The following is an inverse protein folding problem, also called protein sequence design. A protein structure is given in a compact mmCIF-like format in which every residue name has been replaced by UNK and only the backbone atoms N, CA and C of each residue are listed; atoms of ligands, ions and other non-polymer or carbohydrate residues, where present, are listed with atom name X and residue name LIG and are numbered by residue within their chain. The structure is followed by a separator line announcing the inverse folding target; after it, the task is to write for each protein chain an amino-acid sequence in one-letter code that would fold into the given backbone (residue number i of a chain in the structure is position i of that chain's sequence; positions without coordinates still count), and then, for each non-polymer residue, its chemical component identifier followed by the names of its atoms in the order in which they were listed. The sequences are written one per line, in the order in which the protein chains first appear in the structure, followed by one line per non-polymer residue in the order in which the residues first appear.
data_IF_673890851733
#
_entry.id   IF_673890851733
#
_cell.length_a   1.000
_cell.length_b   1.000
_cell.length_c   1.000
_cell.angle_alpha   90.00
_cell.angle_beta   90.00
_cell.angle_gamma   90.00
#
_symmetry.space_group_name_H-M   'P 1'
#
loop_
_entity.id
_entity.type
_entity.pdbx_description
1 polymer ?
#
# COMPACT_ATOMS: atom_id res chain seq x y z
N UNK A 1 20.59 6.15 7.87
CA UNK A 1 20.36 7.42 7.08
C UNK A 1 19.14 6.87 6.65
N UNK A 2 18.18 7.42 6.84
CA UNK A 2 16.76 7.09 6.31
C UNK A 2 16.59 7.85 4.86
N UNK A 3 16.04 7.39 3.59
CA UNK A 3 15.20 7.44 2.70
C UNK A 3 13.74 6.68 1.92
N UNK A 4 13.08 8.14 2.16
CA UNK A 4 11.56 7.95 1.43
C UNK A 4 11.79 7.67 0.57
N UNK A 5 10.68 7.02 -0.46
CA UNK A 5 10.04 7.29 -2.08
C UNK A 5 11.41 7.16 -2.73
N UNK A 6 11.92 6.05 -2.46
CA UNK A 6 13.40 5.71 -3.17
C UNK A 6 13.06 5.57 -4.74
N UNK A 7 12.74 5.20 -5.34
CA UNK A 7 11.88 4.63 -6.76
C UNK A 7 11.73 6.15 -7.21
N UNK A 8 11.44 7.76 -6.66
CA UNK A 8 11.63 9.00 -7.12
C UNK A 8 13.30 9.11 -7.60
N UNK A 9 14.01 8.49 -7.16
CA UNK A 9 15.43 9.25 -7.27
C UNK A 9 15.69 8.58 -8.41
N UNK A 10 16.61 9.56 -9.38
CA UNK A 10 17.22 9.26 -10.43
C UNK A 10 18.51 8.11 -10.76
N UNK A 11 18.83 7.46 -11.86
CA UNK A 11 19.44 6.31 -11.55
C UNK A 11 20.79 6.63 -11.45
N UNK A 12 21.94 8.20 -11.70
CA UNK A 12 22.83 8.52 -11.14
C UNK A 12 23.01 8.89 -9.58
N UNK A 13 22.07 9.47 -9.08
CA UNK A 13 21.92 9.65 -7.67
C UNK A 13 21.81 8.13 -6.53
N UNK A 14 20.88 6.82 -7.14
CA UNK A 14 21.27 5.84 -6.92
C UNK A 14 22.55 5.23 -7.05
N UNK A 15 22.84 5.56 -7.76
CA UNK A 15 24.57 4.66 -8.10
C UNK A 15 25.16 5.54 -7.29
N UNK A 16 25.39 6.93 -7.32
CA UNK A 16 26.45 7.52 -6.11
C UNK A 16 26.29 7.14 -4.70
N UNK A 17 24.93 7.08 -4.26
CA UNK A 17 24.63 6.81 -2.67
C UNK A 17 25.19 4.96 -2.83
N UNK A 18 24.92 4.10 -3.62
CA UNK A 18 25.67 2.67 -3.68
C UNK A 18 26.92 2.64 -3.45
N UNK A 19 27.55 3.56 -3.94
CA UNK A 19 29.43 3.79 -4.09
C UNK A 19 29.69 4.33 -2.45
N UNK A 20 28.66 5.23 -2.53
CA UNK A 20 29.38 6.24 -1.11
C UNK A 20 29.13 5.33 -0.28
N UNK A 21 28.19 4.36 0.15
CA UNK A 21 27.60 3.22 0.62
C UNK A 21 29.17 2.24 1.32
N UNK A 22 29.25 1.51 -0.08
CA UNK A 22 30.28 0.74 -0.49
C UNK A 22 31.59 1.26 0.19
N UNK A 23 32.13 2.33 -0.03
CA UNK A 23 33.23 2.91 0.38
C UNK A 23 32.75 3.40 2.00
N UNK A 24 32.29 4.09 2.69
CA UNK A 24 31.50 3.94 4.07
C UNK A 24 31.69 2.32 4.77
N UNK A 25 31.35 1.43 3.98
CA UNK A 25 31.24 -0.52 4.57
C UNK A 25 32.40 -1.27 4.41
N UNK A 26 33.63 -0.46 3.45
CA UNK A 26 34.83 -1.05 3.34
C UNK A 26 35.58 -0.15 4.78
N UNK A 27 35.80 0.53 5.20
CA UNK A 27 36.54 1.46 6.16
C UNK A 27 36.47 0.93 7.08
N UNK A 28 37.81 0.63 7.86
CA UNK A 28 37.68 -0.03 9.02
C UNK A 28 37.24 1.37 9.88
N UNK A 29 37.62 2.50 10.00
CA UNK A 29 37.73 3.71 10.90
C UNK A 29 35.98 4.66 11.13
N UNK A 30 35.02 3.60 9.33
CA UNK A 30 34.10 4.04 9.68
C UNK A 30 33.07 4.05 11.13
N UNK A 31 32.16 4.68 11.58
CA UNK A 31 31.62 4.85 12.28
C UNK A 31 31.05 4.07 11.63
N UNK A 32 29.39 3.08 13.13
CA UNK A 32 28.44 2.18 13.09
C UNK A 32 27.58 3.26 11.98
N UNK A 33 27.27 2.52 10.57
CA UNK A 33 26.18 3.10 9.96
C UNK A 33 25.24 2.27 10.01
N UNK A 34 23.57 2.83 9.22
CA UNK A 34 22.61 1.90 8.72
C UNK A 34 21.83 2.88 7.59
N UNK A 35 21.83 2.19 6.28
CA UNK A 35 21.08 2.61 5.76
C UNK A 35 19.77 2.20 5.25
N UNK A 36 18.35 2.86 5.74
CA UNK A 36 17.34 1.92 5.27
C UNK A 36 16.45 2.67 3.77
N UNK A 37 16.06 2.31 3.31
CA UNK A 37 15.40 2.91 2.48
C UNK A 37 13.69 2.33 1.80
N UNK A 38 12.76 3.42 1.88
CA UNK A 38 11.34 3.06 1.96
C UNK A 38 11.09 3.08 0.20
N UNK A 39 9.75 2.59 -0.05
CA UNK A 39 9.48 2.52 -1.82
C UNK A 39 8.78 2.05 -1.73
N UNK A 40 7.81 2.05 -3.30
CA UNK A 40 6.64 0.96 -3.58
C UNK A 40 7.22 -0.25 -4.03
N UNK A 41 6.52 -1.16 -4.40
CA UNK A 41 6.52 -2.62 -4.92
C UNK A 41 8.13 -2.75 -6.06
N UNK A 42 7.59 -1.60 -7.11
CA UNK A 42 8.69 -1.52 -8.54
C UNK A 42 10.14 -0.67 -7.58
N UNK A 43 10.21 -0.75 -6.61
CA UNK A 43 11.48 0.03 -6.13
C UNK A 43 13.08 -0.91 -5.84
N UNK A 44 12.56 -1.76 -6.03
CA UNK A 44 13.55 -3.39 -6.13
C UNK A 44 14.27 -3.57 -7.50
N UNK A 45 12.54 -3.49 -8.48
CA UNK A 45 13.32 -3.12 -10.18
C UNK A 45 13.93 -1.72 -10.57
N UNK A 46 13.32 -1.36 -9.67
CA UNK A 46 14.28 0.27 -10.23
C UNK A 46 15.67 0.61 -9.39
N UNK A 47 15.98 -0.07 -8.22
CA UNK A 47 17.11 -0.08 -8.22
C UNK A 47 18.12 -0.55 -8.74
N UNK A 48 17.76 -2.13 -8.90
CA UNK A 48 18.51 -3.38 -9.48
C UNK A 48 18.62 -3.37 -10.88
N UNK A 49 17.70 -2.24 -11.84
CA UNK A 49 18.37 -1.37 -12.89
C UNK A 49 19.18 -0.11 -12.61
N UNK A 50 19.34 0.31 -11.67
CA UNK A 50 20.13 1.08 -11.67
C UNK A 50 21.57 0.91 -10.52
N UNK A 51 21.75 -0.23 -10.31
CA UNK A 51 22.57 -0.43 -9.27
C UNK A 51 23.26 -1.98 -9.83
N UNK A 52 24.45 -2.53 -10.01
CA UNK A 52 24.89 -3.75 -10.79
C UNK A 52 25.10 -4.82 -9.32
N UNK A 53 25.11 -3.82 -8.17
CA UNK A 53 25.28 -5.13 -7.03
C UNK A 53 24.11 -5.06 -5.83
N UNK A 54 22.60 -5.09 -6.61
CA UNK A 54 21.56 -4.71 -5.91
C UNK A 54 21.59 -5.99 -4.60
N UNK A 55 21.96 -6.85 -4.93
CA UNK A 55 21.99 -8.19 -3.87
C UNK A 55 22.82 -7.97 -2.89
N UNK A 56 23.77 -6.89 -2.28
CA UNK A 56 23.79 -6.33 -0.93
C UNK A 56 22.59 -5.71 -0.34
N UNK A 57 21.94 -5.36 -0.47
CA UNK A 57 20.60 -4.69 -0.20
C UNK A 57 19.46 -5.70 0.24
N UNK A 58 19.39 -5.87 1.27
CA UNK A 58 18.18 -6.72 2.01
C UNK A 58 16.69 -5.84 1.67
N UNK A 59 15.69 -6.48 0.90
CA UNK A 59 14.40 -6.40 0.64
C UNK A 59 13.73 -7.21 1.50
N UNK A 60 13.27 -6.18 2.64
CA UNK A 60 12.02 -6.64 3.50
C UNK A 60 10.66 -5.78 2.66
N UNK A 61 9.71 -6.91 2.42
CA UNK A 61 8.52 -6.88 1.89
C UNK A 61 7.67 -6.34 2.87
N UNK A 62 6.93 -5.38 3.04
CA UNK A 62 5.77 -4.70 3.83
C UNK A 62 4.39 -4.88 3.34
N UNK A 63 3.48 -6.18 4.14
CA UNK A 63 2.51 -6.25 3.28
C UNK A 63 1.42 -5.40 4.41
N UNK A 64 0.12 -5.81 4.28
CA UNK A 64 -1.09 -5.33 5.15
C UNK A 64 -0.85 -5.58 6.65
N UNK A 65 -1.31 -4.79 7.35
CA UNK A 65 -1.15 -5.57 8.72
C UNK A 65 -2.56 -6.53 8.77
N UNK A 66 -1.81 -7.72 9.82
CA UNK A 66 -2.67 -8.88 9.98
C UNK A 66 -3.75 -8.14 11.39
N UNK A 67 -4.75 -9.14 11.85
CA UNK A 67 -5.66 -9.21 12.49
C UNK A 67 -5.22 -8.46 14.18
N UNK A 68 -4.26 -8.81 14.58
CA UNK A 68 -3.31 -8.31 15.54
C UNK A 68 -2.88 -6.83 15.64
N UNK A 69 -2.25 -6.43 14.40
CA UNK A 69 -1.70 -5.76 14.08
C UNK A 69 -2.80 -4.51 14.00
N UNK A 70 -3.95 -4.60 13.44
CA UNK A 70 -4.72 -3.48 13.30
C UNK A 70 -5.49 -3.64 14.66
N UNK A 71 -5.84 -4.41 15.49
CA UNK A 71 -6.26 -4.21 16.63
C UNK A 71 -5.27 -3.54 17.55
N UNK A 72 -3.83 -3.59 17.40
CA UNK A 72 -2.46 -3.30 18.46
C UNK A 72 -3.28 -1.27 18.05
N UNK A 73 -3.06 -1.30 16.58
CA UNK A 73 -2.99 0.58 16.17
C UNK A 73 -4.38 0.75 16.34
N UNK A 74 -5.48 0.12 16.68
CA UNK A 74 -6.61 0.82 17.33
C UNK A 74 -6.63 0.95 18.73
N UNK A 75 -6.28 -0.13 19.54
CA UNK A 75 -6.84 -0.35 20.99
C UNK A 75 -5.87 0.51 21.63
N UNK A 76 -3.51 0.45 21.29
CA UNK A 76 -2.96 1.19 21.93
C UNK A 76 -2.81 2.55 21.99
N UNK A 77 -3.42 3.31 20.89
CA UNK A 77 -3.05 5.10 21.23
C UNK A 77 -4.69 5.28 22.27
N UNK A 78 -5.67 4.43 22.37
CA UNK A 78 -7.02 4.50 22.95
C UNK A 78 -6.78 4.06 24.32
N UNK A 79 -5.72 3.10 24.61
CA UNK A 79 -5.60 2.90 26.14
C UNK A 79 -4.02 3.98 26.41
N UNK A 80 -3.44 4.42 26.00
CA UNK A 80 -2.85 5.41 26.27
C UNK A 80 -3.21 6.43 27.56
N UNK A 81 -4.49 6.85 26.65
CA UNK A 81 -5.16 8.39 27.17
C UNK A 81 -6.30 7.55 27.90
N UNK A 82 -6.58 6.37 28.31
CA UNK A 82 -7.51 5.72 29.18
C UNK A 82 -8.93 5.42 28.52
N UNK A 83 -9.05 5.64 27.05
CA UNK A 83 -10.27 5.23 26.12
C UNK A 83 -9.95 3.72 25.57
N UNK A 84 -11.82 3.13 25.85
CA UNK A 84 -11.61 1.65 25.62
C UNK A 84 -12.81 1.64 24.45
N UNK A 85 -11.95 0.31 23.78
CA UNK A 85 -12.78 -0.32 22.64
C UNK A 85 -13.37 -1.43 22.69
N UNK A 86 -15.08 -1.17 23.07
CA UNK A 86 -16.01 -2.38 23.24
C UNK A 86 -15.16 -3.66 22.60
N UNK A 87 -16.05 -4.69 22.67
CA UNK A 87 -15.08 -5.92 22.01
C UNK A 87 -15.66 -6.34 20.57
N UNK A 88 -17.23 -5.77 20.40
CA UNK A 88 -17.75 -6.09 19.10
C UNK A 88 -17.38 -4.85 18.48
N UNK A 89 -17.16 -3.34 18.90
CA UNK A 89 -16.92 -1.92 17.88
C UNK A 89 -15.31 -2.69 17.78
N UNK A 90 -14.53 -2.99 18.44
CA UNK A 90 -12.77 -3.20 17.89
C UNK A 90 -12.75 -4.53 16.98
N UNK A 91 -13.78 -5.60 16.95
CA UNK A 91 -14.00 -6.68 15.90
C UNK A 91 -14.35 -5.66 14.72
N UNK A 92 -15.49 -5.14 14.81
CA UNK A 92 -15.84 -4.83 13.32
C UNK A 92 -15.16 -4.10 12.80
N UNK A 93 -14.19 -3.13 13.29
CA UNK A 93 -13.41 -2.26 12.94
C UNK A 93 -12.23 -2.87 12.53
N UNK A 94 -11.90 -3.63 12.97
CA UNK A 94 -10.60 -4.74 12.88
C UNK A 94 -11.20 -5.46 10.94
N UNK A 95 -12.38 -6.23 11.15
CA UNK A 95 -12.57 -6.68 9.92
C UNK A 95 -13.27 -5.38 8.49
N UNK A 96 -13.58 -4.25 9.29
CA UNK A 96 -14.03 -3.79 7.73
C UNK A 96 -12.77 -2.48 7.17
N UNK A 97 -11.83 -2.94 7.78
CA UNK A 97 -10.06 -2.25 7.69
C UNK A 97 -9.53 -3.18 6.38
N UNK A 98 -9.70 -4.17 6.32
CA UNK A 98 -9.19 -5.53 5.55
C UNK A 98 -7.73 -5.86 5.61
N UNK A 99 -7.11 -5.09 6.89
CA UNK A 99 -5.79 -4.75 6.50
C UNK A 99 -5.12 -4.00 6.34
N UNK A 100 -5.85 -2.73 5.46
CA UNK A 100 -4.82 -2.19 5.16
C UNK A 100 -4.61 -0.45 6.16
N UNK A 101 -3.80 -0.27 6.51
CA UNK A 101 -2.94 0.42 7.48
C UNK A 101 -3.45 1.59 7.52
N UNK A 102 -3.76 2.57 6.07
CA UNK A 102 -4.05 3.51 5.93
C UNK A 102 -5.86 3.53 6.67
N UNK A 103 -6.50 2.71 6.27
CA UNK A 103 -7.98 2.40 6.60
C UNK A 103 -8.24 1.94 8.03
N UNK A 104 -7.15 1.50 8.78
CA UNK A 104 -7.15 1.47 10.36
C UNK A 104 -6.97 2.72 10.50
N UNK A 105 -6.38 3.74 10.33
CA UNK A 105 -6.03 4.68 10.80
C UNK A 105 -7.16 6.19 10.61
N UNK A 106 -7.84 5.97 9.53
CA UNK A 106 -9.07 6.64 8.88
C UNK A 106 -10.48 6.22 10.13
N UNK A 107 -10.30 4.94 10.23
CA UNK A 107 -11.67 4.32 10.88
C UNK A 107 -11.31 4.34 12.22
N UNK A 108 -9.92 4.46 12.88
CA UNK A 108 -9.38 5.00 14.32
C UNK A 108 -10.11 6.61 15.01
N UNK A 109 -9.70 7.74 13.48
CA UNK A 109 -9.55 8.50 13.76
C UNK A 109 -11.41 9.15 13.55
N UNK A 110 -12.03 8.64 13.12
CA UNK A 110 -13.59 8.44 12.86
C UNK A 110 -14.36 8.06 13.81
N UNK A 111 -13.95 7.24 14.27
CA UNK A 111 -14.53 6.81 15.60
C UNK A 111 -14.14 7.50 16.68
N UNK A 112 -12.79 8.04 16.71
CA UNK A 112 -12.94 9.02 18.22
C UNK A 112 -13.47 10.22 17.72
N UNK A 113 -13.72 10.67 16.94
CA UNK A 113 -14.43 11.99 16.25
C UNK A 113 -15.88 11.62 16.63
N UNK A 114 -16.71 10.61 16.20
CA UNK A 114 -18.15 9.96 16.20
C UNK A 114 -18.40 9.83 18.05
N UNK A 115 -17.20 9.50 18.74
CA UNK A 115 -17.46 9.32 20.32
C UNK A 115 -17.47 10.73 20.81
N UNK A 116 -17.17 11.80 19.80
CA UNK A 116 -16.86 13.45 20.74
C UNK A 116 -15.42 13.32 21.60
N UNK A 117 -14.41 12.79 20.85
CA UNK A 117 -13.22 12.71 21.47
C UNK A 117 -13.23 12.67 22.87
N UNK A 118 -13.63 11.18 23.48
CA UNK A 118 -13.43 10.67 24.48
C UNK A 118 -12.61 11.29 25.68
N UNK A 119 -12.46 11.81 26.97
CA UNK A 119 -11.62 11.51 27.62
C UNK A 119 -11.49 10.42 28.38
N UNK A 120 -10.66 9.81 29.23
CA UNK A 120 -10.25 8.77 29.87
C UNK A 120 -11.78 8.10 30.47
N UNK A 121 -11.48 6.71 30.68
CA UNK A 121 -12.69 6.17 31.02
C UNK A 121 -13.96 6.38 29.95
N UNK A 122 -14.19 7.05 28.84
CA UNK A 122 -14.80 7.20 27.77
C UNK A 122 -14.69 5.54 26.95
N UNK A 123 -15.84 5.46 26.08
CA UNK A 123 -15.56 3.98 25.06
C UNK A 123 -16.03 4.40 23.80
N UNK A 124 -15.65 3.78 22.95
CA UNK A 124 -15.98 3.48 21.63
C UNK A 124 -16.54 2.43 21.22
N UNK A 125 -17.80 2.32 20.96
CA UNK A 125 -18.51 1.27 20.96
C UNK A 125 -19.37 1.00 19.03
N UNK A 126 -19.98 0.13 19.20
CA UNK A 126 -20.15 -0.27 17.94
C UNK A 126 -21.10 0.79 16.92
N UNK A 127 -22.04 1.78 18.05
CA UNK A 127 -22.72 2.73 17.43
C UNK A 127 -21.55 3.70 16.62
N UNK A 128 -20.43 3.69 17.25
CA UNK A 128 -19.51 5.13 16.93
C UNK A 128 -18.86 4.37 15.10
N UNK A 129 -18.98 3.56 15.24
CA UNK A 129 -18.50 2.48 14.24
C UNK A 129 -19.19 2.29 12.58
N UNK A 130 -20.10 2.33 13.16
CA UNK A 130 -20.94 2.17 11.85
C UNK A 130 -21.45 3.43 11.25
N UNK A 131 -21.31 5.07 12.81
CA UNK A 131 -20.77 6.20 12.08
C UNK A 131 -20.28 7.05 11.15
N UNK A 132 -18.73 5.96 11.43
CA UNK A 132 -17.49 6.15 10.96
C UNK A 132 -17.62 5.64 9.63
N UNK A 133 -18.31 4.24 9.46
CA UNK A 133 -17.90 3.73 7.96
C UNK A 133 -18.20 4.53 6.94
N UNK A 134 -19.55 5.23 6.54
CA UNK A 134 -20.16 6.04 5.58
C UNK A 134 -18.68 7.03 5.30
N UNK A 135 -18.06 7.42 6.64
CA UNK A 135 -17.37 8.53 6.42
C UNK A 135 -15.58 8.00 5.63
N UNK A 136 -15.12 7.09 6.42
CA UNK A 136 -14.39 6.17 5.85
C UNK A 136 -14.48 5.55 4.11
N UNK A 137 -15.55 5.37 4.48
CA UNK A 137 -15.75 4.43 2.51
C UNK A 137 -15.46 5.63 1.57
N UNK A 138 -16.25 6.89 1.90
CA UNK A 138 -15.79 8.32 0.97
C UNK A 138 -14.94 8.90 1.45
N UNK A 139 -13.89 8.94 1.81
CA UNK A 139 -12.37 8.96 1.82
C UNK A 139 -11.63 8.07 0.76
N UNK A 140 -11.83 6.78 1.52
CA UNK A 140 -11.40 5.54 0.51
C UNK A 140 -11.92 5.95 -0.74
N UNK A 141 -13.22 6.34 -1.31
CA UNK A 141 -13.44 6.77 -2.71
C UNK A 141 -13.33 7.70 -3.57
N UNK A 142 -12.47 8.59 -2.55
CA UNK A 142 -11.56 9.99 -3.11
C UNK A 142 -10.37 9.65 -3.23
N UNK A 143 -9.45 8.76 -2.35
CA UNK A 143 -8.53 7.91 -2.99
C UNK A 143 -8.37 7.45 -4.39
N UNK A 144 -9.26 6.36 -4.24
CA UNK A 144 -9.72 5.67 -5.44
C UNK A 144 -9.75 6.66 -7.06
N UNK A 145 -10.36 7.93 -6.67
CA UNK A 145 -10.55 8.39 -7.73
C UNK A 145 -9.62 9.27 -8.27
N UNK A 146 -8.51 9.63 -6.88
CA UNK A 146 -7.45 9.90 -7.15
C UNK A 146 -6.45 9.31 -8.20
N UNK A 147 -5.98 8.08 -7.78
CA UNK A 147 -5.69 7.14 -8.18
C UNK A 147 -5.81 6.67 -9.51
N UNK A 148 -7.32 6.35 -9.79
CA UNK A 148 -7.82 6.16 -10.73
C UNK A 148 -7.72 7.26 -11.96
N UNK A 149 -8.16 8.29 -11.70
CA UNK A 149 -7.31 9.68 -12.71
C UNK A 149 -6.34 9.85 -13.15
N UNK A 150 -4.94 9.82 -12.00
CA UNK A 150 -4.14 9.33 -12.22
C UNK A 150 -3.39 8.16 -13.73
N UNK A 151 -4.11 7.77 -13.64
CA UNK A 151 -3.87 6.68 -14.86
C UNK A 151 -3.89 7.25 -16.54
N UNK A 152 -3.41 7.10 -16.95
CA UNK A 152 -3.51 6.97 -18.69
C UNK A 152 -4.50 5.44 -19.08
N UNK A 153 -5.12 6.08 -20.67
CA UNK A 153 -5.78 5.10 -21.09
C UNK A 153 -5.95 3.56 -21.10
N UNK A 154 -4.88 3.44 -21.54
CA UNK A 154 -4.27 2.00 -21.23
C UNK A 154 -3.90 1.51 -20.33
N UNK A 155 -3.52 2.38 -19.18
CA UNK A 155 -3.63 1.61 -17.81
C UNK A 155 -4.79 1.64 -17.04
N UNK A 156 -5.83 2.25 -17.81
CA UNK A 156 -7.19 2.00 -16.96
C UNK A 156 -7.72 0.63 -17.67
N UNK A 157 -7.55 0.62 -18.74
CA UNK A 157 -7.75 -0.58 -19.90
C UNK A 157 -7.43 -1.84 -19.19
N UNK A 158 -6.11 -1.63 -18.62
CA UNK A 158 -5.41 -3.17 -18.03
C UNK A 158 -6.49 -3.19 -16.38
N UNK A 159 -6.24 -2.05 -15.91
CA UNK A 159 -7.28 -2.36 -14.67
C UNK A 159 -8.57 -2.53 -14.42
N UNK A 160 -9.33 -2.12 -15.41
CA UNK A 160 -10.31 -2.55 -16.10
C UNK A 160 -10.51 -4.48 -16.41
N UNK A 161 -9.60 -4.86 -16.97
CA UNK A 161 -9.36 -6.28 -17.50
C UNK A 161 -8.94 -6.97 -16.23
N UNK A 162 -8.45 -6.26 -14.95
CA UNK A 162 -7.81 -7.18 -13.95
C UNK A 162 -9.09 -6.99 -12.98
N UNK A 163 -9.88 -5.89 -13.25
CA UNK A 163 -11.17 -5.73 -12.11
C UNK A 163 -12.08 -7.08 -12.38
N UNK A 164 -12.38 -7.12 -14.09
CA UNK A 164 -13.14 -7.82 -14.38
C UNK A 164 -12.83 -9.36 -14.33
N UNK A 165 -11.44 -10.09 -14.27
CA UNK A 165 -10.86 -11.23 -13.44
C UNK A 165 -10.63 -11.02 -12.02
N UNK A 166 -11.22 -10.33 -10.80
CA UNK A 166 -11.33 -10.59 -9.70
C UNK A 166 -10.54 -9.49 -9.03
N UNK A 167 -9.73 -9.10 -10.05
CA UNK A 167 -8.27 -7.99 -9.24
C UNK A 167 -7.56 -8.51 -8.28
N UNK A 168 -7.75 -9.85 -8.01
CA UNK A 168 -6.67 -10.34 -7.31
C UNK A 168 -5.71 -11.39 -7.70
N UNK A 169 -4.68 -11.52 -7.73
CA UNK A 169 -4.03 -12.77 -8.22
C UNK A 169 -4.43 -12.90 -9.91
N UNK A 170 -4.73 -12.16 -10.23
CA UNK A 170 -4.90 -12.47 -12.14
C UNK A 170 -3.84 -12.50 -12.35
N UNK A 171 -3.69 -13.65 -13.68
CA UNK A 171 -2.76 -14.27 -14.90
C UNK A 171 -2.54 -12.80 -15.70
N UNK A 172 -1.37 -12.50 -15.73
CA UNK A 172 -0.94 -11.36 -17.28
C UNK A 172 -1.93 -12.40 -18.48
N UNK A 173 -1.54 -13.27 -18.91
CA UNK A 173 -1.93 -13.97 -20.10
C UNK A 173 -3.94 -13.64 -20.31
N UNK A 174 -4.37 -14.53 -18.84
CA UNK A 174 -5.96 -13.78 -18.95
C UNK A 174 -6.39 -12.69 -19.15
N UNK A 175 -5.35 -11.61 -18.45
CA UNK A 175 -5.56 -10.28 -18.81
C UNK A 175 -5.51 -10.31 -20.40
N UNK A 176 -4.37 -10.20 -20.90
CA UNK A 176 -4.22 -9.71 -22.31
C UNK A 176 -5.22 -10.82 -23.61
N UNK A 177 -5.41 -12.33 -22.79
CA UNK A 177 -6.84 -12.48 -23.96
C UNK A 177 -8.21 -11.66 -23.49
N UNK A 178 -8.51 -11.68 -22.35
CA UNK A 178 -9.69 -10.33 -22.29
C UNK A 178 -9.66 -9.07 -23.04
N UNK A 179 -8.70 -8.57 -23.12
CA UNK A 179 -8.12 -7.37 -23.79
C UNK A 179 -7.89 -7.80 -25.56
N UNK A 180 -8.45 -9.08 -25.72
CA UNK A 180 -7.72 -9.47 -27.13
C UNK A 180 -6.35 -8.60 -27.70
N UNK A 181 -5.69 -9.02 -26.96
CA UNK A 181 -3.72 -8.30 -27.22
C UNK A 181 -2.83 -9.36 -26.73
N UNK A 182 -1.76 -9.21 -27.24
CA UNK A 182 -0.70 -10.28 -27.24
C UNK A 182 -0.23 -9.76 -25.71
N UNK A 183 0.69 -10.68 -25.09
CA UNK A 183 1.53 -10.69 -23.57
C UNK A 183 1.92 -9.04 -23.71
N UNK A 184 2.71 -9.05 -24.39
CA UNK A 184 3.71 -7.82 -24.69
C UNK A 184 3.25 -6.53 -25.27
N UNK A 185 1.80 -6.52 -25.50
CA UNK A 185 1.37 -5.44 -24.96
C UNK A 185 1.12 -4.80 -23.62
N UNK A 186 1.11 -5.81 -22.71
CA UNK A 186 0.72 -4.99 -21.62
C UNK A 186 1.98 -4.40 -20.68
N UNK A 187 3.15 -5.24 -21.25
CA UNK A 187 4.55 -4.77 -20.89
C UNK A 187 4.86 -3.10 -20.31
N UNK A 188 4.47 -1.92 -21.06
CA UNK A 188 4.63 -0.77 -20.76
C UNK A 188 3.51 0.02 -19.67
N UNK A 189 2.19 -0.47 -19.94
CA UNK A 189 1.20 -0.08 -19.10
C UNK A 189 1.09 -0.50 -17.58
N UNK A 190 1.97 -2.19 -17.51
CA UNK A 190 1.98 -2.67 -16.64
C UNK A 190 2.98 -2.31 -15.63
N UNK A 191 4.41 -1.92 -15.95
CA UNK A 191 5.10 -1.35 -15.21
C UNK A 191 5.10 0.13 -14.79
N UNK A 192 4.00 0.98 -15.79
CA UNK A 192 3.88 1.80 -14.91
C UNK A 192 2.98 1.92 -14.18
N UNK A 193 2.14 0.71 -13.99
CA UNK A 193 1.00 0.63 -12.99
C UNK A 193 1.62 0.06 -11.72
N UNK A 194 2.80 -0.23 -11.84
CA UNK A 194 3.75 -0.69 -10.92
C UNK A 194 4.39 0.22 -10.01
N UNK A 195 5.35 1.47 -10.63
CA UNK A 195 5.78 2.55 -10.41
C UNK A 195 4.84 3.52 -9.73
N UNK A 196 3.08 3.17 -9.60
CA UNK A 196 2.88 4.17 -9.48
C UNK A 196 1.89 3.45 -8.24
N UNK A 197 2.29 2.14 -7.74
CA UNK A 197 1.75 1.05 -6.86
C UNK A 197 -0.08 1.00 -6.88
N UNK A 198 -0.22 0.91 -7.69
CA UNK A 198 -1.49 0.84 -8.26
C UNK A 198 -1.84 -0.78 -7.77
N UNK A 199 -1.02 -1.54 -8.60
CA UNK A 199 -0.68 -2.69 -8.73
C UNK A 199 0.38 -3.63 -8.01
N UNK A 200 0.62 -4.73 -7.54
CA UNK A 200 1.75 -5.52 -7.44
C UNK A 200 1.75 -6.89 -7.75
N UNK A 201 2.72 -7.23 -8.49
CA UNK A 201 3.54 -8.75 -8.74
C UNK A 201 3.40 -9.42 -7.43
N UNK A 202 2.31 -10.28 -7.25
CA UNK A 202 2.57 -11.39 -6.19
C UNK A 202 3.41 -12.49 -6.29
N UNK A 203 3.43 -13.08 -7.58
CA UNK A 203 4.14 -14.27 -8.08
C UNK A 203 4.88 -14.02 -9.35
N UNK A 204 5.31 -14.95 -10.52
CA UNK A 204 5.60 -14.80 -11.83
C UNK A 204 4.25 -14.33 -12.77
N UNK A 205 4.17 -13.54 -13.04
CA UNK A 205 3.33 -13.51 -14.01
C UNK A 205 2.06 -13.50 -13.57
N UNK A 206 1.73 -12.45 -12.44
CA UNK A 206 0.18 -12.68 -11.43
C UNK A 206 0.29 -11.41 -11.31
N UNK A 207 -1.21 -10.33 -11.01
CA UNK A 207 -1.03 -9.28 -10.80
C UNK A 207 -1.98 -8.92 -9.87
N UNK A 208 -2.44 -8.32 -8.67
CA UNK A 208 -3.26 -7.99 -8.18
C UNK A 208 -3.32 -6.53 -7.76
N UNK A 209 -4.29 -5.64 -7.57
CA UNK A 209 -4.15 -4.24 -6.72
C UNK A 209 -4.04 -4.09 -5.36
N UNK A 210 -3.02 -3.32 -5.10
CA UNK A 210 -2.34 -3.08 -3.94
C UNK A 210 -3.80 -2.14 -3.16
N UNK A 211 -5.05 -1.93 -2.93
CA UNK A 211 -5.71 -1.18 -2.78
C UNK A 211 -6.94 -2.04 -2.46
N UNK A 212 -7.61 -2.45 -1.15
CA UNK A 212 -8.89 -3.20 -0.52
C UNK A 212 -9.63 -2.44 -1.47
N UNK A 213 -10.73 -2.98 -2.18
CA UNK A 213 -12.27 -2.09 -2.38
C UNK A 213 -11.56 -1.60 -3.65
N UNK A 214 -10.77 -1.40 -4.27
CA UNK A 214 -10.29 -0.82 -5.52
C UNK A 214 -11.06 -1.78 -6.56
N UNK A 215 -11.05 -3.14 -6.64
CA UNK A 215 -11.88 -3.76 -7.77
C UNK A 215 -13.25 -3.59 -8.09
N UNK A 216 -13.62 -3.59 -6.99
CA UNK A 216 -15.19 -2.35 -6.98
C UNK A 216 -15.47 -1.40 -7.41
N UNK A 217 -14.58 -0.54 -7.25
CA UNK A 217 -14.42 0.72 -7.48
C UNK A 217 -14.55 0.81 -8.99
N UNK A 218 -13.42 -0.10 -9.58
CA UNK A 218 -13.02 0.27 -11.18
C UNK A 218 -14.01 -0.58 -11.69
N UNK A 219 -14.89 -1.39 -11.36
CA UNK A 219 -16.05 -2.40 -11.90
C UNK A 219 -17.30 -0.83 -11.91
N UNK A 220 -17.24 -0.69 -11.26
CA UNK A 220 -18.22 1.03 -11.15
C UNK A 220 -17.84 2.15 -12.39
N UNK A 221 -16.72 2.12 -12.69
CA UNK A 221 -16.23 2.89 -13.84
C UNK A 221 -16.73 2.69 -15.27
N UNK A 222 -17.43 1.75 -15.27
CA UNK A 222 -17.59 1.66 -17.10
C UNK A 222 -19.02 2.25 -17.55
#
# INVERSE_FOLDING_TARGET
MLIDEVQSADKPSLRALAQGWQELASDPEAPPAGLFCVGLPGSQDHLTSAITFSERFDFEPLFGIGELGATAALVSPAQDLGVIWDTDALRSAVTISDGYAYKVQLIGEECWLAAGRPDAGGHIRAAQVAAASPIVEKKMRTLFTTRWRSASVKQRELMMAMAALGGTDVKREDIAAHLGVGTQALGVPRDKLLQKGLIDATSHGRLSFTLPGFTDYVLEQR
#
